data_IF_578443828364
#
_entry.id   IF_578443828364
#
_cell.length_a   1.000
_cell.length_b   1.000
_cell.length_c   1.000
_cell.angle_alpha   90.00
_cell.angle_beta   90.00
_cell.angle_gamma   90.00
#
_symmetry.space_group_name_H-M   'P 1'
#
loop_
_entity.id
_entity.type
_entity.pdbx_description
1 polymer ?
#
# COMPACT_ATOMS: atom_id res chain seq x y z
N UNK A 1 -11.08 12.15 -23.31
CA UNK A 1 -11.84 11.95 -22.54
C UNK A 1 -11.42 12.06 -21.16
N UNK A 2 -12.11 12.78 -20.21
CA UNK A 2 -10.97 13.45 -19.33
C UNK A 2 -10.91 12.32 -18.00
N UNK A 3 -10.04 12.14 -17.93
CA UNK A 3 -9.55 11.35 -16.20
C UNK A 3 -9.71 12.65 -15.78
N UNK A 4 -10.47 12.36 -14.24
CA UNK A 4 -10.87 13.45 -13.20
C UNK A 4 -9.86 12.62 -12.68
N UNK A 5 -8.42 13.22 -12.19
CA UNK A 5 -7.58 12.52 -11.15
C UNK A 5 -8.17 13.17 -9.78
N UNK A 6 -8.13 12.34 -9.19
CA UNK A 6 -8.74 12.98 -7.43
C UNK A 6 -7.66 14.02 -7.08
N UNK A 7 -8.33 15.25 -7.14
CA UNK A 7 -7.37 16.19 -6.44
C UNK A 7 -6.95 15.77 -4.53
N UNK A 8 -5.87 14.94 -4.70
CA UNK A 8 -4.92 14.69 -3.57
C UNK A 8 -4.14 15.87 -3.06
N UNK A 9 -4.35 16.72 -2.10
CA UNK A 9 -2.89 17.20 -1.52
C UNK A 9 -2.55 16.49 -0.33
N UNK A 10 -1.35 15.95 -0.91
CA UNK A 10 -0.43 15.16 0.40
C UNK A 10 0.15 16.24 1.89
N UNK A 11 -1.00 16.91 2.64
CA UNK A 11 -0.53 18.09 3.49
C UNK A 11 0.89 17.70 4.24
N UNK A 12 1.84 18.04 3.57
CA UNK A 12 3.09 18.37 3.92
C UNK A 12 3.87 17.07 3.95
N UNK A 13 5.12 17.20 2.81
CA UNK A 13 6.40 16.40 2.54
C UNK A 13 7.41 16.27 3.59
N UNK A 14 7.10 17.06 5.04
CA UNK A 14 8.25 17.25 5.80
C UNK A 14 8.27 16.21 7.22
N UNK A 15 7.37 15.33 7.36
CA UNK A 15 7.32 13.70 7.88
C UNK A 15 7.21 12.96 7.70
N UNK A 16 8.25 12.41 7.09
CA UNK A 16 8.54 11.06 6.45
C UNK A 16 7.98 9.80 7.81
N UNK A 17 7.92 10.18 9.12
CA UNK A 17 7.47 8.97 10.46
C UNK A 17 6.68 8.86 10.93
N UNK A 18 5.28 9.44 10.10
CA UNK A 18 4.05 9.40 10.48
C UNK A 18 2.55 9.42 9.47
N UNK A 19 2.72 8.05 9.50
CA UNK A 19 1.17 7.83 8.89
C UNK A 19 0.43 8.67 9.44
N UNK A 20 0.13 9.90 8.51
CA UNK A 20 -1.15 10.99 8.35
C UNK A 20 -2.28 10.64 8.56
N UNK A 21 -3.14 9.61 8.32
CA UNK A 21 -3.97 9.05 7.74
C UNK A 21 -4.57 8.51 9.18
N UNK A 22 -5.47 9.46 9.92
CA UNK A 22 -6.03 9.31 10.74
C UNK A 22 -7.34 8.56 10.71
N UNK A 23 -8.06 8.53 9.73
CA UNK A 23 -8.89 8.14 8.92
C UNK A 23 -8.73 6.98 8.08
N UNK A 24 -10.01 6.06 7.67
CA UNK A 24 -9.88 5.91 6.16
C UNK A 24 -10.54 6.81 4.80
N UNK A 25 -9.53 6.72 3.37
CA UNK A 25 -10.17 7.48 2.91
C UNK A 25 -10.53 6.79 1.40
N UNK A 26 -11.53 7.46 1.08
CA UNK A 26 -12.03 6.59 -0.24
C UNK A 26 -11.62 7.71 -1.40
N UNK A 27 -10.80 7.15 -2.45
CA UNK A 27 -10.41 7.14 -3.66
C UNK A 27 -11.09 6.77 -4.73
N UNK A 28 -12.46 7.03 -5.55
CA UNK A 28 -12.70 6.65 -6.82
C UNK A 28 -12.42 7.14 -8.14
N UNK A 29 -11.94 5.86 -9.32
CA UNK A 29 -11.28 6.14 -10.18
C UNK A 29 -12.51 5.47 -11.21
N UNK A 30 -13.04 6.54 -12.41
CA UNK A 30 -13.69 5.79 -13.17
C UNK A 30 -12.75 5.48 -14.65
N UNK A 31 -12.99 4.01 -14.57
CA UNK A 31 -11.88 3.60 -16.40
C UNK A 31 -13.28 3.06 -16.97
N UNK A 32 -13.40 3.60 -18.48
CA UNK A 32 -14.45 3.10 -19.07
C UNK A 32 -15.84 3.53 -18.36
N UNK A 33 -16.75 2.54 -18.29
CA UNK A 33 -17.28 2.54 -17.09
C UNK A 33 -17.81 1.67 -16.13
N UNK A 34 -16.23 1.48 -15.23
CA UNK A 34 -16.52 0.36 -14.37
C UNK A 34 -15.47 1.36 -13.34
N UNK A 35 -16.35 1.47 -11.63
CA UNK A 35 -15.60 2.62 -10.84
C UNK A 35 -14.48 1.49 -9.75
N UNK A 36 -13.80 1.79 -9.94
CA UNK A 36 -12.96 1.45 -8.74
C UNK A 36 -12.65 2.39 -7.58
N UNK A 37 -13.37 2.14 -6.41
CA UNK A 37 -13.30 2.21 -4.98
C UNK A 37 -11.96 1.83 -4.53
N UNK A 38 -10.50 2.63 -4.10
CA UNK A 38 -10.03 2.05 -3.18
C UNK A 38 -9.87 2.69 -1.73
N UNK A 39 -9.57 2.35 -0.89
CA UNK A 39 -9.73 2.59 0.68
C UNK A 39 -8.25 2.75 0.84
N UNK A 40 -7.95 3.97 1.00
CA UNK A 40 -6.49 3.96 2.17
C UNK A 40 -6.85 3.96 3.49
N UNK A 41 -6.04 3.39 3.71
CA UNK A 41 -6.31 2.89 5.70
C UNK A 41 -4.83 3.53 6.51
N UNK A 42 -5.05 3.51 7.47
CA UNK A 42 -3.84 3.72 8.09
C UNK A 42 -2.79 2.66 8.54
N UNK A 43 -1.18 3.21 8.37
CA UNK A 43 -0.56 2.13 8.57
C UNK A 43 -0.47 1.10 9.72
N UNK A 44 -0.08 0.25 9.54
CA UNK A 44 0.28 -0.53 11.02
C UNK A 44 1.48 -0.69 11.02
N UNK A 45 2.17 -0.73 11.88
CA UNK A 45 3.73 -0.07 12.64
C UNK A 45 4.24 1.45 12.53
N UNK A 46 3.01 2.51 12.70
CA UNK A 46 4.03 3.58 12.45
C UNK A 46 4.32 3.72 13.88
N UNK A 47 4.90 4.77 13.65
CA UNK A 47 5.44 5.62 15.02
C UNK A 47 4.91 5.43 16.49
N UNK A 48 3.61 5.31 17.19
CA UNK A 48 2.70 5.34 18.25
C UNK A 48 3.50 3.86 19.26
N UNK A 49 3.88 2.80 18.59
CA UNK A 49 4.02 1.74 19.09
C UNK A 49 2.79 0.88 19.40
N UNK A 50 2.97 -0.33 19.82
CA UNK A 50 1.76 -1.78 19.93
C UNK A 50 0.28 -1.24 19.97
N UNK A 51 -0.03 -0.22 20.89
CA UNK A 51 -1.03 0.25 21.01
C UNK A 51 -1.53 1.08 20.14
N UNK A 52 -1.00 1.86 19.52
CA UNK A 52 -1.42 2.66 18.33
C UNK A 52 -1.92 2.20 17.16
N UNK A 53 -0.84 0.60 17.02
CA UNK A 53 -1.29 -0.61 15.30
C UNK A 53 -2.66 -1.12 15.83
N UNK A 54 -3.17 -1.42 17.59
CA UNK A 54 -4.36 -2.26 17.28
C UNK A 54 -5.17 -1.39 17.34
N UNK A 55 -5.45 0.26 17.81
CA UNK A 55 -6.14 1.10 17.19
C UNK A 55 -6.60 1.04 15.60
N UNK A 56 -5.23 1.00 14.99
CA UNK A 56 -5.22 1.50 13.66
C UNK A 56 -6.11 -0.14 12.96
N UNK A 57 -5.48 -1.15 13.59
CA UNK A 57 -6.49 -2.24 13.21
C UNK A 57 -7.95 -2.07 13.41
N UNK A 58 -8.40 -1.99 14.16
CA UNK A 58 -9.65 -1.87 14.66
C UNK A 58 -10.45 -0.97 13.94
N UNK A 59 -9.81 0.68 13.25
CA UNK A 59 -10.25 1.27 12.22
C UNK A 59 -10.33 0.83 11.13
N UNK A 60 -9.29 -0.09 10.21
CA UNK A 60 -9.23 -0.61 9.40
C UNK A 60 -10.80 -1.57 9.12
N UNK A 61 -10.54 -2.22 10.32
CA UNK A 61 -12.07 -3.11 10.28
C UNK A 61 -13.30 -2.36 10.23
N UNK A 62 -13.51 -1.54 11.09
CA UNK A 62 -14.16 0.08 10.75
C UNK A 62 -14.77 -0.06 9.54
N UNK A 63 -13.58 0.33 8.84
CA UNK A 63 -13.71 1.23 7.66
C UNK A 63 -14.55 -0.03 6.64
N UNK A 64 -13.86 -1.59 6.80
CA UNK A 64 -14.42 -2.81 5.92
C UNK A 64 -15.66 -3.08 6.30
N UNK A 65 -16.23 -2.62 7.50
CA UNK A 65 -17.56 -3.00 7.57
C UNK A 65 -18.23 -2.28 7.24
N UNK A 66 -18.19 -1.14 6.90
CA UNK A 66 -19.00 0.03 5.90
C UNK A 66 -19.26 -1.02 4.46
N UNK A 67 -18.28 -1.59 3.86
CA UNK A 67 -18.94 -2.12 2.31
C UNK A 67 -19.53 -3.11 2.52
N UNK A 68 -20.20 -2.61 1.23
CA UNK A 68 -21.11 -3.68 1.11
C UNK A 68 -19.81 -5.13 0.46
N UNK A 69 -19.56 -4.81 -0.23
CA UNK A 69 -18.36 -6.21 -0.95
C UNK A 69 -16.94 -5.13 -0.82
N UNK A 70 -16.27 -6.69 -0.05
CA UNK A 70 -14.56 -6.00 -0.55
C UNK A 70 -14.18 -7.15 -1.65
N UNK A 71 -13.17 -6.53 -3.14
CA UNK A 71 -13.11 -7.12 -3.73
C UNK A 71 -11.75 -7.72 -3.62
N UNK A 72 -10.45 -6.87 -3.37
CA UNK A 72 -9.66 -7.44 -3.18
C UNK A 72 -8.45 -6.34 -1.81
N UNK A 73 -7.74 -7.11 -1.84
CA UNK A 73 -6.54 -6.70 -0.60
C UNK A 73 -5.50 -6.24 -1.33
N UNK A 74 -5.13 -4.82 -1.05
CA UNK A 74 -4.06 -4.46 -1.37
C UNK A 74 -2.66 -4.05 -0.40
N UNK A 75 -1.75 -4.91 -0.45
CA UNK A 75 -0.74 -5.17 0.99
C UNK A 75 0.93 -4.48 0.66
N UNK A 76 0.88 -3.53 1.04
CA UNK A 76 2.10 -2.26 0.76
C UNK A 76 3.04 -2.77 1.74
N UNK A 77 4.15 -3.31 1.64
CA UNK A 77 5.41 -3.62 2.16
C UNK A 77 6.70 -3.08 2.05
N UNK A 78 7.41 -2.40 3.00
CA UNK A 78 9.07 -2.49 2.81
C UNK A 78 9.69 -3.21 2.25
N UNK A 79 9.87 -4.14 1.13
CA UNK A 79 11.01 -4.80 0.35
C UNK A 79 12.46 -4.41 0.51
N UNK A 80 12.94 -3.56 1.67
CA UNK A 80 13.98 -3.87 2.01
C UNK A 80 13.88 -4.59 3.28
N UNK A 81 13.12 -4.72 4.08
CA UNK A 81 12.99 -5.53 5.52
C UNK A 81 12.85 -6.82 4.86
N UNK A 82 13.66 -7.78 6.13
CA UNK A 82 13.67 -8.85 5.81
C UNK A 82 12.77 -10.23 6.12
N UNK A 83 11.71 -9.40 6.82
CA UNK A 83 10.57 -9.93 7.64
C UNK A 83 9.33 -9.34 7.80
N UNK A 84 8.23 -10.32 7.61
CA UNK A 84 7.20 -9.76 7.52
C UNK A 84 6.91 -9.46 9.56
N UNK A 85 6.39 -8.06 9.99
CA UNK A 85 6.20 -7.76 11.41
C UNK A 85 5.34 -8.32 12.06
N UNK A 86 5.26 -9.05 13.45
CA UNK A 86 4.54 -9.41 14.31
C UNK A 86 2.70 -9.24 14.25
N UNK A 87 2.57 -7.94 13.88
CA UNK A 87 1.26 -7.43 13.88
C UNK A 87 0.51 -7.71 12.37
N UNK A 88 1.46 -7.28 11.29
CA UNK A 88 1.11 -7.36 10.22
C UNK A 88 0.05 -8.94 10.04
N UNK A 89 1.15 -9.90 10.75
CA UNK A 89 0.98 -11.12 10.81
C UNK A 89 -0.22 -11.34 11.63
N UNK A 90 -0.44 -10.78 12.65
CA UNK A 90 -1.82 -10.60 13.54
C UNK A 90 -2.70 -10.11 12.62
N UNK A 91 -2.42 -8.91 11.72
CA UNK A 91 -3.69 -8.41 11.15
C UNK A 91 -4.56 -9.47 9.93
N UNK A 92 -3.50 -9.89 9.15
CA UNK A 92 -3.69 -11.21 8.18
C UNK A 92 -4.24 -12.27 9.05
N UNK A 93 -4.00 -12.84 10.05
CA UNK A 93 -4.67 -13.81 10.71
C UNK A 93 -6.03 -13.74 11.07
N UNK A 94 -6.30 -12.12 11.53
CA UNK A 94 -7.91 -11.72 11.33
C UNK A 94 -8.39 -11.39 10.37
N UNK A 95 -8.07 -11.25 9.41
CA UNK A 95 -8.92 -11.01 8.23
C UNK A 95 -9.26 -12.49 7.71
N UNK A 96 -8.41 -13.18 7.81
CA UNK A 96 -8.27 -14.72 7.75
C UNK A 96 -9.32 -15.72 8.14
N UNK A 97 -9.30 -14.89 9.41
CA UNK A 97 -10.70 -15.78 10.47
C UNK A 97 -12.24 -14.75 9.98
N UNK A 98 -12.31 -13.82 9.46
CA UNK A 98 -13.31 -13.00 9.07
C UNK A 98 -13.38 -13.12 7.91
N UNK A 99 -12.50 -12.95 6.64
CA UNK A 99 -12.60 -12.51 5.42
C UNK A 99 -12.00 -13.34 4.54
N UNK A 100 -11.71 -15.04 4.99
CA UNK A 100 -10.33 -15.58 4.39
C UNK A 100 -10.46 -15.59 3.04
N UNK A 101 -11.55 -15.70 1.98
CA UNK A 101 -11.45 -15.90 0.67
C UNK A 101 -11.18 -14.53 0.28
N UNK A 102 -10.88 -13.67 0.52
CA UNK A 102 -10.29 -12.25 -0.23
C UNK A 102 -8.51 -12.29 0.09
N UNK A 103 -7.93 -12.99 1.24
CA UNK A 103 -6.94 -13.38 2.02
C UNK A 103 -6.33 -14.27 0.76
N UNK A 104 -6.90 -15.62 0.52
CA UNK A 104 -6.24 -16.77 -0.60
C UNK A 104 -6.49 -16.02 -1.46
N UNK A 105 -7.57 -15.12 -2.44
CA UNK A 105 -7.77 -15.46 -3.46
C UNK A 105 -7.52 -13.90 -4.59
N UNK A 106 -7.44 -13.00 -3.75
CA UNK A 106 -7.70 -11.66 -4.07
C UNK A 106 -6.79 -10.09 -2.97
N UNK A 107 -5.46 -10.69 -2.93
CA UNK A 107 -4.45 -9.86 -2.46
C UNK A 107 -3.37 -9.63 -3.33
N UNK A 108 -3.22 -8.31 -3.44
CA UNK A 108 -2.04 -8.36 -4.49
C UNK A 108 -1.02 -7.41 -3.15
N UNK A 109 0.42 -7.72 -3.60
CA UNK A 109 1.41 -7.66 -2.96
C UNK A 109 2.40 -6.40 -3.21
N UNK A 110 2.58 -5.50 -3.14
CA UNK A 110 3.71 -4.35 -3.37
C UNK A 110 4.38 -3.87 -2.51
N UNK A 111 6.13 -4.39 -3.28
CA UNK A 111 6.92 -4.34 -1.92
C UNK A 111 7.31 -3.32 -2.64
N UNK A 112 7.34 -2.00 -1.80
CA UNK A 112 8.32 -0.57 -2.02
C UNK A 112 9.76 -0.69 -1.24
N UNK A 113 10.13 0.72 -2.08
CA UNK A 113 11.71 0.82 -1.71
C UNK A 113 13.24 -0.43 -2.33
N UNK A 114 12.23 -1.39 -3.46
CA UNK A 114 13.44 -2.03 -4.06
C UNK A 114 12.86 -2.39 -5.40
N UNK A 115 13.53 -3.15 -5.69
CA UNK A 115 13.32 -3.61 -7.45
C UNK A 115 13.49 -5.08 -7.18
N UNK A 116 13.00 -6.11 -8.26
CA UNK A 116 13.01 -7.22 -8.24
C UNK A 116 13.68 -8.09 -7.96
N UNK A 117 15.40 -7.41 -7.98
CA UNK A 117 16.74 -8.58 -8.04
C UNK A 117 17.73 -7.68 -6.62
N UNK A 118 16.42 -6.66 -5.95
CA UNK A 118 16.93 -5.95 -4.86
C UNK A 118 16.21 -5.90 -3.36
N UNK A 119 15.34 -6.91 -3.98
CA UNK A 119 14.26 -7.45 -2.63
C UNK A 119 14.97 -7.90 -1.36
N UNK A 120 15.17 -8.24 -0.26
CA UNK A 120 15.40 -8.81 0.88
C UNK A 120 14.16 -9.40 1.62
N UNK A 121 13.04 -8.99 1.01
CA UNK A 121 11.87 -9.91 1.49
C UNK A 121 11.41 -11.30 1.44
N UNK A 122 11.83 -12.00 2.36
CA UNK A 122 11.65 -13.81 1.95
C UNK A 122 10.20 -14.30 2.98
N UNK A 123 9.61 -13.65 3.42
CA UNK A 123 8.44 -14.53 4.40
C UNK A 123 7.40 -13.86 4.02
N UNK A 124 6.48 -14.26 3.00
CA UNK A 124 5.24 -14.76 2.58
C UNK A 124 4.66 -16.02 2.49
N UNK A 125 4.50 -16.89 3.13
CA UNK A 125 4.65 -18.10 2.82
C UNK A 125 2.78 -18.18 2.86
N UNK A 126 1.93 -17.49 3.81
CA UNK A 126 0.67 -17.20 3.43
C UNK A 126 0.17 -16.71 2.57
N UNK A 127 1.13 -15.87 1.69
CA UNK A 127 0.44 -15.05 0.29
C UNK A 127 1.46 -16.25 -0.85
N UNK A 128 1.76 -16.92 -1.08
CA UNK A 128 2.37 -17.67 -1.85
C UNK A 128 1.43 -17.55 -3.58
N UNK A 129 0.50 -17.38 -3.33
CA UNK A 129 -0.22 -17.08 -4.66
C UNK A 129 -0.56 -15.46 -5.31
N UNK A 130 -0.58 -14.34 -4.21
CA UNK A 130 -0.73 -13.47 -4.32
C UNK A 130 0.61 -12.84 -5.44
N UNK A 131 -0.15 -12.21 -6.31
CA UNK A 131 0.61 -11.93 -7.29
C UNK A 131 1.87 -10.31 -6.45
N UNK A 132 2.91 -10.45 -7.04
CA UNK A 132 3.83 -8.64 -6.12
C UNK A 132 4.29 -8.60 -7.59
N UNK A 133 4.25 -7.38 -7.04
CA UNK A 133 4.93 -6.31 -7.56
C UNK A 133 5.78 -5.83 -7.12
N UNK A 134 6.60 -4.79 -7.51
CA UNK A 134 8.12 -4.45 -6.92
C UNK A 134 7.61 -2.94 -6.96
N UNK A 135 8.51 -2.02 -6.44
CA UNK A 135 8.42 -0.46 -6.63
C UNK A 135 9.16 -0.15 -5.89
N UNK A 136 10.06 0.81 -6.93
CA UNK A 136 11.31 1.64 -6.40
C UNK A 136 10.62 3.23 -6.52
N UNK A 137 10.57 4.07 -5.14
CA UNK A 137 9.61 4.60 -4.54
C UNK A 137 10.48 5.75 -4.67
N UNK A 138 11.48 5.96 -4.84
CA UNK A 138 12.23 7.36 -5.46
C UNK A 138 11.86 8.29 -6.01
N UNK A 139 11.51 7.91 -7.09
CA UNK A 139 10.14 8.77 -7.96
C UNK A 139 9.45 9.71 -7.25
N UNK A 140 9.06 9.53 -6.00
CA UNK A 140 7.93 10.33 -5.12
C UNK A 140 9.17 10.79 -3.72
N UNK A 141 10.09 10.79 -3.89
CA UNK A 141 11.11 11.34 -3.07
C UNK A 141 11.56 13.15 -3.54
N UNK A 142 10.85 13.61 -4.40
CA UNK A 142 10.91 14.79 -4.72
C UNK A 142 10.22 15.35 -6.03
N UNK A 143 10.27 16.45 -6.01
CA UNK A 143 9.53 16.95 -6.91
C UNK A 143 9.41 17.14 -8.00
N UNK A 144 8.94 16.01 -9.03
CA UNK A 144 9.04 16.05 -10.85
C UNK A 144 9.27 17.44 -11.31
N UNK A 145 9.29 18.84 -11.05
CA UNK A 145 9.12 19.27 -11.83
C UNK A 145 11.08 19.95 -11.57
N UNK A 146 10.96 19.43 -10.69
CA UNK A 146 12.61 19.61 -10.27
C UNK A 146 13.62 18.62 -11.15
N UNK A 147 13.31 17.42 -11.66
CA UNK A 147 14.48 16.69 -12.18
C UNK A 147 14.77 16.84 -13.00
N UNK A 148 16.14 16.43 -13.05
CA UNK A 148 17.01 16.69 -14.38
C UNK A 148 16.28 15.65 -15.74
N UNK A 149 16.81 15.73 -16.56
CA UNK A 149 16.55 14.73 -17.63
C UNK A 149 17.40 13.41 -17.19
N UNK A 150 18.41 13.45 -16.80
CA UNK A 150 19.50 12.15 -16.76
C UNK A 150 18.45 11.45 -15.14
N UNK A 151 18.07 12.16 -14.41
CA UNK A 151 17.15 11.39 -13.18
C UNK A 151 15.78 11.14 -13.62
N UNK A 152 15.19 11.89 -14.68
CA UNK A 152 13.90 11.30 -15.61
C UNK A 152 14.26 10.14 -16.29
N UNK A 153 15.67 10.09 -16.83
CA UNK A 153 15.96 8.58 -17.48
C UNK A 153 15.87 7.38 -16.83
N UNK A 154 16.72 7.90 -15.56
CA UNK A 154 16.96 6.65 -14.79
C UNK A 154 15.69 6.01 -13.83
N UNK A 155 14.99 7.39 -13.34
CA UNK A 155 13.44 6.73 -12.88
C UNK A 155 12.45 6.26 -13.68
N UNK A 156 12.39 6.32 -15.20
CA UNK A 156 11.61 5.53 -16.06
C UNK A 156 12.14 4.28 -16.25
N UNK A 157 13.43 3.78 -16.44
CA UNK A 157 13.97 2.27 -16.32
C UNK A 157 13.62 1.69 -15.41
N UNK A 158 13.94 2.65 -14.11
CA UNK A 158 13.44 1.85 -12.85
C UNK A 158 12.22 1.46 -12.68
N UNK A 159 11.45 1.84 -13.33
CA UNK A 159 9.75 1.97 -13.43
C UNK A 159 9.34 0.46 -14.72
N UNK A 160 9.85 0.82 -15.59
CA UNK A 160 9.52 0.00 -16.81
C UNK A 160 10.42 -1.86 -16.12
N UNK A 161 11.09 -1.59 -15.31
CA UNK A 161 11.77 -2.96 -15.22
C UNK A 161 11.27 -3.63 -13.50
N UNK A 162 10.18 -2.62 -13.04
CA UNK A 162 9.79 -2.80 -11.78
C UNK A 162 8.51 -3.98 -11.93
#
# INVERSE_FOLDING_TARGET
MSSVMPTHHENCIDDITRSKTSKCTRYTFTVEQVHFNFFDTPGINDTGGYLSDNENVDRIFECIQTLQYLTALILVLNGTQARLTVNIKNVLERFRDRIPDIIYRNTIIILTNCAAHTVNFSSVKLLNHAPVFYMQNSAFSSDAQTWTYQTREILQRDWIIS
#
